data_IF_602918836637
#
_entry.id   IF_602918836637
#
_cell.length_a   1.000
_cell.length_b   1.000
_cell.length_c   1.000
_cell.angle_alpha   90.00
_cell.angle_beta   90.00
_cell.angle_gamma   90.00
#
_symmetry.space_group_name_H-M   'P 1'
#
loop_
_entity.id
_entity.type
_entity.pdbx_description
1 polymer ?
#
# COMPACT_ATOMS: atom_id res chain seq x y z
N UNK A 1 -12.10 18.00 18.01
CA UNK A 1 -11.88 16.91 16.60
C UNK A 1 -10.30 17.51 16.82
N UNK A 2 -10.16 15.77 16.09
CA UNK A 2 -8.68 15.35 15.69
C UNK A 2 -8.04 16.08 14.18
N UNK A 3 -7.08 17.09 14.02
CA UNK A 3 -6.82 17.43 13.06
C UNK A 3 -5.60 16.45 12.65
N UNK A 4 -5.70 15.79 11.35
CA UNK A 4 -4.42 14.86 10.72
C UNK A 4 -3.40 15.50 10.11
N UNK A 5 -2.31 15.66 10.22
CA UNK A 5 -1.41 16.13 9.53
C UNK A 5 -0.21 15.73 8.66
N UNK A 6 -0.14 14.68 9.09
CA UNK A 6 0.76 13.44 7.93
C UNK A 6 0.37 12.39 8.36
N UNK A 7 0.57 11.23 7.99
CA UNK A 7 0.43 10.26 7.23
C UNK A 7 1.68 9.56 6.96
N UNK A 8 2.39 8.45 7.85
CA UNK A 8 3.83 7.75 7.24
C UNK A 8 3.09 6.19 7.42
N UNK A 9 3.11 5.69 6.12
CA UNK A 9 2.98 4.37 5.94
C UNK A 9 3.58 3.18 4.99
N UNK A 10 3.87 1.99 5.09
CA UNK A 10 4.09 0.96 4.08
C UNK A 10 2.60 0.23 3.72
N UNK A 11 2.80 -0.84 2.78
CA UNK A 11 2.22 -2.08 2.00
C UNK A 11 0.68 -1.76 2.49
N UNK A 12 -0.12 -2.11 2.96
CA UNK A 12 -1.43 -2.15 3.52
C UNK A 12 -1.62 -0.51 3.85
N UNK A 13 -1.02 -0.58 4.83
CA UNK A 13 -0.85 0.84 5.59
C UNK A 13 -0.92 1.70 4.30
N UNK A 14 -0.29 1.76 2.98
CA UNK A 14 0.24 3.11 1.84
C UNK A 14 -1.09 2.53 1.52
N UNK A 15 -1.59 2.00 0.88
CA UNK A 15 -2.91 1.83 -0.07
C UNK A 15 -4.09 2.83 1.19
N UNK A 16 -3.98 2.87 2.32
CA UNK A 16 -5.09 3.18 3.09
C UNK A 16 -5.11 4.22 3.70
N UNK A 17 -3.50 4.70 3.48
CA UNK A 17 -3.23 6.07 3.53
C UNK A 17 -3.56 7.25 1.86
N UNK A 18 -3.24 6.73 1.16
CA UNK A 18 -3.62 7.44 -0.14
C UNK A 18 -4.92 7.14 -0.91
N UNK A 19 -5.93 5.95 -0.71
CA UNK A 19 -7.31 6.12 -0.67
C UNK A 19 -7.68 7.17 0.53
N UNK A 20 -7.52 7.03 1.96
CA UNK A 20 -7.94 8.34 2.64
C UNK A 20 -8.03 9.67 2.12
N UNK A 21 -6.46 9.85 1.47
CA UNK A 21 -6.18 11.32 1.14
C UNK A 21 -7.07 11.88 -0.01
N UNK A 22 -6.66 10.76 -0.74
CA UNK A 22 -8.12 10.90 -2.38
C UNK A 22 -9.29 11.17 -2.00
N UNK A 23 -9.69 10.61 -1.31
CA UNK A 23 -11.08 10.58 -1.08
C UNK A 23 -11.61 11.65 -0.01
N UNK A 24 -10.62 11.88 0.87
CA UNK A 24 -10.75 13.35 1.80
C UNK A 24 -10.61 14.38 0.76
N UNK A 25 -9.79 14.78 -0.47
CA UNK A 25 -9.63 15.68 -1.41
C UNK A 25 -11.13 15.47 -2.35
N UNK A 26 -11.47 14.73 -2.12
CA UNK A 26 -12.99 14.57 -3.44
C UNK A 26 -13.81 15.04 -2.18
N UNK A 27 -14.20 14.17 -0.89
CA UNK A 27 -15.34 14.21 -0.13
C UNK A 27 -15.05 14.67 1.12
N UNK A 28 -13.89 15.55 1.49
CA UNK A 28 -13.95 15.29 3.04
C UNK A 28 -13.97 14.19 4.10
N UNK A 29 -14.19 14.11 5.11
CA UNK A 29 -14.46 12.61 6.21
C UNK A 29 -15.17 11.88 5.67
N UNK A 30 -16.31 11.93 4.96
CA UNK A 30 -17.30 11.17 4.17
C UNK A 30 -16.76 10.80 2.70
N UNK A 31 -15.64 11.84 2.02
CA UNK A 31 -15.14 11.22 0.88
C UNK A 31 -14.39 9.90 1.30
N UNK A 32 -13.68 10.08 2.40
CA UNK A 32 -12.38 9.17 3.05
C UNK A 32 -12.86 7.63 3.12
N UNK A 33 -14.05 7.87 4.08
CA UNK A 33 -14.38 6.75 4.35
C UNK A 33 -15.20 6.08 2.93
N UNK A 34 -16.28 6.66 2.52
CA UNK A 34 -16.51 5.76 1.11
C UNK A 34 -15.31 4.90 0.37
N UNK A 35 -14.22 6.13 -0.11
CA UNK A 35 -12.75 5.82 -0.87
C UNK A 35 -12.34 4.52 0.35
N UNK A 36 -12.27 4.53 0.82
CA UNK A 36 -11.50 3.10 1.68
C UNK A 36 -12.55 2.20 1.66
N UNK A 37 -13.87 2.13 2.24
CA UNK A 37 -15.04 1.01 1.56
C UNK A 37 -15.13 0.54 0.37
N UNK A 38 -15.32 1.45 -0.49
CA UNK A 38 -15.22 1.12 -2.03
C UNK A 38 -14.16 0.07 -2.37
N UNK A 39 -12.65 1.04 -1.93
CA UNK A 39 -11.25 -0.06 -2.39
C UNK A 39 -11.17 -1.36 -1.43
N UNK A 40 -11.49 -1.48 -0.29
CA UNK A 40 -11.71 -3.13 0.15
C UNK A 40 -12.59 -3.56 -0.39
N UNK A 41 -13.66 -3.50 -0.43
CA UNK A 41 -14.98 -4.12 -0.92
C UNK A 41 -14.14 -4.48 -2.53
N UNK A 42 -13.52 -3.35 -3.29
CA UNK A 42 -13.57 -3.55 -5.04
C UNK A 42 -11.88 -5.11 -4.39
N UNK A 43 -11.27 -4.96 -3.39
CA UNK A 43 -9.44 -5.89 -3.49
C UNK A 43 -10.57 -7.31 -3.23
N UNK A 44 -11.62 -7.39 -1.98
CA UNK A 44 -12.44 -8.49 -1.79
C UNK A 44 -13.21 -9.52 -3.08
N UNK A 45 -13.68 -8.64 -4.00
CA UNK A 45 -14.17 -9.01 -4.69
C UNK A 45 -13.19 -9.91 -6.04
N UNK A 46 -11.87 -9.38 -5.81
CA UNK A 46 -10.79 -9.64 -6.83
C UNK A 46 -10.31 -11.41 -5.98
N UNK A 47 -10.56 -11.41 -4.82
CA UNK A 47 -9.94 -12.86 -4.10
C UNK A 47 -10.85 -13.66 -4.38
N UNK A 48 -9.65 -14.82 -5.61
CA UNK A 48 -10.76 -16.40 -5.46
C UNK A 48 -11.47 -16.78 -4.32
N UNK A 49 -12.57 -17.40 -4.60
CA UNK A 49 -13.74 -17.60 -3.70
C UNK A 49 -13.07 -18.84 -2.83
N UNK A 50 -13.07 -18.74 -1.70
CA UNK A 50 -12.46 -20.16 -0.78
C UNK A 50 -10.68 -19.60 -0.57
N UNK A 51 -10.20 -18.73 -0.79
CA UNK A 51 -8.83 -17.83 -0.41
C UNK A 51 -9.10 -17.82 0.79
N UNK A 52 -10.04 -17.23 1.77
CA UNK A 52 -10.19 -17.09 2.80
C UNK A 52 -10.84 -17.59 3.79
N UNK A 53 -10.92 -18.16 4.88
CA UNK A 53 -11.80 -18.34 5.99
C UNK A 53 -11.62 -17.62 7.02
N UNK A 54 -13.03 -17.46 7.98
CA UNK A 54 -12.81 -17.28 9.25
C UNK A 54 -12.01 -17.65 10.12
N UNK A 55 -10.79 -17.07 10.70
CA UNK A 55 -10.63 -17.66 12.07
C UNK A 55 -10.98 -17.74 13.02
N UNK A 56 -10.45 -17.88 14.24
CA UNK A 56 -10.68 -17.73 15.32
C UNK A 56 -11.28 -15.91 15.90
N UNK A 57 -12.35 -15.72 16.22
CA UNK A 57 -12.89 -14.38 16.54
C UNK A 57 -12.87 -14.14 15.00
N UNK A 58 -12.87 -12.07 15.17
CA UNK A 58 -13.43 -11.89 13.60
C UNK A 58 -12.32 -11.51 12.68
N UNK A 59 -10.60 -12.20 13.42
CA UNK A 59 -10.00 -12.17 12.02
C UNK A 59 -10.07 -13.11 11.22
N UNK A 60 -9.74 -12.56 9.80
CA UNK A 60 -9.04 -13.14 8.81
C UNK A 60 -8.33 -14.02 8.35
N UNK A 61 -8.26 -15.49 8.44
CA UNK A 61 -7.39 -16.66 8.02
C UNK A 61 -6.94 -17.28 6.67
N UNK A 62 -5.75 -17.71 6.14
CA UNK A 62 -5.61 -18.07 4.81
C UNK A 62 -6.43 -19.63 5.04
N UNK A 63 -6.86 -20.11 4.48
CA UNK A 63 -7.67 -21.17 4.41
C UNK A 63 -6.14 -21.91 4.49
N UNK A 64 -6.29 -23.50 5.00
CA UNK A 64 -5.48 -24.81 4.62
C UNK A 64 -5.40 -25.32 3.26
N UNK A 65 -5.85 -24.61 2.45
CA UNK A 65 -5.42 -25.21 0.77
C UNK A 65 -4.38 -23.44 0.30
N UNK A 66 -5.03 -22.25 0.85
CA UNK A 66 -4.34 -21.07 0.53
C UNK A 66 -2.87 -21.22 0.57
N UNK A 67 -2.77 -21.96 1.99
CA UNK A 67 -1.39 -21.69 2.91
C UNK A 67 0.01 -22.85 2.29
N UNK A 68 -1.15 -23.60 1.93
CA UNK A 68 -0.02 -25.27 0.41
C UNK A 68 0.10 -24.26 -0.54
N UNK A 69 -0.52 -23.61 -1.27
CA UNK A 69 -0.41 -23.34 -2.44
C UNK A 69 0.43 -22.10 -2.16
N UNK A 70 0.72 -21.23 -1.21
CA UNK A 70 1.11 -20.24 -0.85
C UNK A 70 2.49 -20.92 -0.69
N UNK A 71 3.14 -21.90 0.05
CA UNK A 71 4.59 -22.47 0.34
C UNK A 71 4.70 -23.38 -1.37
N UNK A 72 4.00 -24.13 -1.93
CA UNK A 72 4.49 -24.48 -3.09
C UNK A 72 4.98 -23.54 -4.03
N UNK A 73 3.67 -22.41 -3.96
CA UNK A 73 4.59 -21.01 -5.07
C UNK A 73 5.88 -20.44 -4.67
N UNK A 74 5.85 -20.75 -3.37
CA UNK A 74 7.43 -20.10 -2.71
C UNK A 74 8.36 -21.16 -3.10
N UNK A 75 8.60 -22.03 -3.77
CA UNK A 75 9.56 -22.23 -4.90
C UNK A 75 9.74 -22.01 -5.95
N UNK A 76 8.58 -21.11 -6.58
CA UNK A 76 8.65 -20.75 -8.23
C UNK A 76 9.13 -18.90 -8.13
N UNK A 77 10.21 -18.77 -9.30
CA UNK A 77 10.36 -17.61 -9.10
C UNK A 77 8.85 -16.02 -9.52
N UNK A 78 8.83 -14.89 -8.94
CA UNK A 78 7.93 -14.27 -9.77
C UNK A 78 7.26 -14.46 -10.81
N UNK A 79 8.35 -14.53 -11.88
CA UNK A 79 8.49 -14.39 -13.47
C UNK A 79 8.00 -15.34 -14.07
N UNK A 80 8.22 -16.74 -13.16
CA UNK A 80 7.44 -18.21 -13.43
C UNK A 80 6.01 -18.16 -12.67
N UNK A 81 5.49 -17.88 -11.99
CA UNK A 81 3.94 -17.60 -11.40
C UNK A 81 3.17 -16.94 -12.57
N UNK A 82 4.09 -15.34 -12.32
CA UNK A 82 2.72 -14.27 -13.25
C UNK A 82 4.04 -13.61 -14.46
N UNK A 83 3.63 -14.87 -15.72
CA UNK A 83 4.67 -14.81 -16.76
C UNK A 83 4.50 -13.12 -17.60
N UNK A 84 3.10 -12.84 -17.51
CA UNK A 84 2.69 -11.50 -17.93
C UNK A 84 2.32 -10.56 -16.92
N UNK A 85 2.87 -10.19 -15.60
CA UNK A 85 2.57 -9.57 -14.72
C UNK A 85 1.82 -8.88 -14.44
N UNK A 86 0.64 -9.65 -14.34
CA UNK A 86 -0.58 -8.76 -14.56
C UNK A 86 -0.47 -8.58 -12.92
N UNK A 87 -1.29 -7.47 -12.63
CA UNK A 87 -0.97 -6.89 -11.77
C UNK A 87 -3.11 -6.10 -11.34
N UNK A 88 -3.76 -7.40 -10.88
CA UNK A 88 -4.89 -6.30 -10.70
C UNK A 88 -5.38 -5.30 -9.98
N UNK A 89 -4.61 -5.13 -8.93
CA UNK A 89 -4.54 -3.91 -8.07
C UNK A 89 -4.13 -2.39 -8.42
N UNK A 90 -2.91 -2.55 -9.64
CA UNK A 90 -2.48 -1.90 -10.65
C UNK A 90 -3.95 -0.97 -11.12
N UNK A 91 -4.49 -1.88 -11.93
CA UNK A 91 -6.19 -1.46 -12.09
C UNK A 91 -7.27 -0.97 -11.79
N UNK A 92 -6.81 -1.12 -10.83
CA UNK A 92 -7.89 -0.87 -9.34
C UNK A 92 -7.27 0.43 -8.91
N UNK A 93 -6.12 0.77 -8.51
CA UNK A 93 -5.57 1.81 -8.40
C UNK A 93 -5.97 2.96 -9.25
N UNK A 94 -5.18 2.90 -10.06
CA UNK A 94 -5.59 3.41 -11.59
C UNK A 94 -7.02 4.26 -11.62
N UNK A 95 -7.96 3.57 -11.28
CA UNK A 95 -9.18 3.70 -11.18
C UNK A 95 -9.81 4.77 -10.26
N UNK A 96 -9.19 3.98 -8.96
CA UNK A 96 -9.99 4.86 -8.31
C UNK A 96 -9.27 6.05 -7.44
N UNK A 97 -7.65 6.39 -7.98
CA UNK A 97 -6.91 7.58 -7.26
C UNK A 97 -6.75 8.56 -7.97
N UNK A 98 -6.91 9.48 -8.19
CA UNK A 98 -6.39 11.03 -9.00
C UNK A 98 -4.68 11.04 -8.36
N UNK A 99 -4.01 10.62 -8.72
CA UNK A 99 -2.51 10.65 -8.28
C UNK A 99 -2.04 12.52 -9.32
N UNK A 100 -2.87 13.14 -9.66
CA UNK A 100 -2.41 14.48 -9.99
C UNK A 100 -2.65 15.53 -9.36
N UNK A 101 -4.27 15.22 -8.56
CA UNK A 101 -5.12 15.92 -7.52
C UNK A 101 -4.41 15.84 -6.05
N UNK A 102 -3.86 14.49 -5.83
CA UNK A 102 -3.35 14.47 -5.05
C UNK A 102 -1.55 14.80 -4.98
N UNK A 103 -0.96 14.85 -5.68
CA UNK A 103 0.50 15.35 -6.25
C UNK A 103 0.02 17.10 -5.70
N UNK A 104 -1.06 17.83 -6.74
CA UNK A 104 -1.17 19.53 -6.66
C UNK A 104 -1.71 19.64 -4.74
N UNK A 105 -2.41 18.90 -4.65
CA UNK A 105 -3.58 19.53 -3.41
C UNK A 105 -3.91 18.44 -2.40
N UNK A 106 -3.12 17.48 -2.10
CA UNK A 106 -3.23 16.57 -0.94
C UNK A 106 -3.39 16.96 0.23
N UNK A 107 -4.57 16.48 0.80
CA UNK A 107 -4.76 17.32 1.90
C UNK A 107 -4.21 16.93 3.71
N UNK A 108 -2.75 16.15 3.37
CA UNK A 108 -2.48 15.64 4.40
C UNK A 108 -1.18 15.67 3.95
N UNK A 109 -0.01 15.64 4.66
CA UNK A 109 1.58 14.78 4.56
C UNK A 109 1.63 13.41 3.93
N UNK A 110 1.99 13.02 2.80
CA UNK A 110 2.20 11.70 2.72
C UNK A 110 3.75 10.66 2.79
N UNK A 111 3.93 10.40 3.57
CA UNK A 111 5.20 9.35 3.72
C UNK A 111 5.24 8.15 3.50
N UNK A 112 5.69 7.78 2.20
CA UNK A 112 5.24 6.11 1.24
C UNK A 112 6.91 5.58 1.05
N UNK A 113 6.87 4.89 2.24
CA UNK A 113 7.72 3.66 2.52
C UNK A 113 8.39 2.97 1.72
N UNK A 114 9.35 2.61 0.85
CA UNK A 114 9.60 1.73 -0.12
C UNK A 114 11.34 1.18 0.27
N UNK A 115 11.46 -0.14 -0.46
CA UNK A 115 12.65 -0.82 -0.30
C UNK A 115 13.61 -0.43 -1.17
N UNK A 116 14.67 0.21 -1.46
CA UNK A 116 15.13 -0.44 -2.58
C UNK A 116 16.05 -1.38 -2.88
N UNK A 117 15.69 -2.02 -3.81
CA UNK A 117 16.21 -3.75 -3.94
C UNK A 117 17.68 -3.61 -3.78
N UNK A 118 18.20 -3.13 -4.79
CA UNK A 118 19.94 -3.27 -4.73
C UNK A 118 21.11 -2.74 -3.35
N UNK A 119 20.03 -2.24 -2.37
CA UNK A 119 20.74 -1.84 -1.32
C UNK A 119 20.28 -2.32 0.05
N UNK A 120 18.89 -2.45 -0.14
CA UNK A 120 17.74 -2.59 1.04
C UNK A 120 17.84 -1.28 2.09
N UNK A 121 17.81 -0.50 1.48
CA UNK A 121 17.96 0.93 1.65
C UNK A 121 16.29 1.52 2.21
N UNK A 122 16.38 1.83 2.93
CA UNK A 122 14.76 2.76 3.14
C UNK A 122 14.41 4.01 1.87
N UNK A 123 13.88 3.88 0.97
CA UNK A 123 13.50 5.56 0.28
C UNK A 123 11.84 5.78 0.81
N UNK A 124 11.76 6.70 1.42
CA UNK A 124 10.36 7.69 1.73
C UNK A 124 10.39 8.25 0.34
N UNK A 125 8.73 8.32 0.04
CA UNK A 125 8.50 8.96 -1.03
C UNK A 125 7.34 10.38 -0.15
N UNK A 126 7.55 11.38 -1.24
CA UNK A 126 6.65 12.56 -0.52
C UNK A 126 5.08 12.20 -1.39
N UNK A 127 3.77 13.32 -1.03
CA UNK A 127 2.70 13.72 -1.85
C UNK A 127 2.58 14.15 -2.84
N UNK A 128 3.90 14.68 -3.26
CA UNK A 128 4.48 15.72 -4.05
C UNK A 128 5.45 14.47 -5.31
N UNK A 129 5.69 13.43 -4.94
CA UNK A 129 6.52 12.51 -5.65
C UNK A 129 5.36 11.34 -6.18
N UNK A 130 3.93 11.00 -5.54
CA UNK A 130 3.51 10.32 -5.61
C UNK A 130 2.92 9.75 -7.33
N UNK A 131 3.29 8.44 -7.45
CA UNK A 131 2.56 7.90 -8.66
C UNK A 131 2.01 6.56 -8.10
N UNK A 132 1.56 6.09 -9.16
CA UNK A 132 1.07 4.63 -9.39
C UNK A 132 2.15 3.44 -8.86
N UNK A 133 3.26 3.65 -8.84
CA UNK A 133 4.35 2.98 -9.61
C UNK A 133 4.97 2.71 -7.83
N UNK A 134 5.05 3.97 -6.83
CA UNK A 134 5.28 4.30 -5.97
C UNK A 134 4.66 3.73 -5.05
N UNK A 135 3.42 3.39 -5.17
CA UNK A 135 2.32 2.74 -4.36
C UNK A 135 2.34 1.29 -4.77
N UNK A 136 2.59 0.86 -5.56
CA UNK A 136 2.72 -0.62 -6.25
C UNK A 136 4.12 -1.05 -5.84
N UNK A 137 4.76 -0.05 -5.73
CA UNK A 137 6.31 -0.38 -5.06
C UNK A 137 6.53 -0.93 -3.30
N UNK A 138 5.42 -0.15 -2.88
CA UNK A 138 5.33 0.07 -1.41
C UNK A 138 4.28 -1.40 -0.74
N UNK A 139 4.18 -2.03 -1.75
CA UNK A 139 3.45 -2.98 -1.37
C UNK A 139 3.84 -4.40 -2.36
N UNK A 140 4.94 -4.70 -3.06
CA UNK A 140 5.57 -5.14 -4.25
C UNK A 140 6.17 -6.17 -3.03
N UNK A 141 5.64 -7.74 -2.83
CA UNK A 141 6.42 -9.16 -2.21
C UNK A 141 7.43 -9.57 -2.84
N UNK A 142 8.54 -9.87 -2.53
CA UNK A 142 9.50 -10.32 -3.58
C UNK A 142 9.55 -11.46 -4.27
N UNK A 143 8.40 -12.26 -3.41
CA UNK A 143 8.41 -14.03 -3.18
C UNK A 143 7.37 -14.01 -4.49
N UNK A 144 6.11 -12.64 -4.98
CA UNK A 144 5.34 -12.99 -5.61
C UNK A 144 5.59 -12.05 -7.03
N UNK A 145 5.96 -10.51 -6.44
CA UNK A 145 5.93 -9.65 -7.97
C UNK A 145 7.53 -9.46 -8.17
N UNK A 146 7.71 -9.38 -9.51
CA UNK A 146 9.27 -8.00 -10.02
C UNK A 146 8.92 -7.23 -9.23
N UNK A 147 10.49 -6.68 -8.86
CA UNK A 147 10.88 -5.19 -8.53
C UNK A 147 9.79 -4.28 -9.18
N UNK A 148 9.17 -3.45 -8.61
CA UNK A 148 8.54 -2.16 -9.35
C UNK A 148 10.13 -1.20 -9.76
N UNK A 149 10.04 -0.68 -10.91
CA UNK A 149 10.91 0.24 -11.37
C UNK A 149 10.50 1.28 -11.36
N UNK A 150 11.34 2.62 -10.19
CA UNK A 150 10.53 3.80 -10.61
C UNK A 150 12.21 4.46 -10.40
N UNK A 151 12.16 4.92 -11.69
CA UNK A 151 13.52 5.81 -12.00
C UNK A 151 14.39 5.19 -12.51
N UNK A 152 14.28 3.99 -13.00
CA UNK A 152 15.39 2.83 -13.69
C UNK A 152 15.75 2.58 -12.12
N UNK A 153 15.28 2.05 -11.17
CA UNK A 153 15.81 1.42 -10.05
C UNK A 153 14.75 1.05 -9.37
N UNK A 154 15.27 -0.38 -8.84
CA UNK A 154 14.18 -1.42 -8.22
C UNK A 154 14.09 -1.19 -7.46
N UNK A 155 12.53 -1.16 -6.84
CA UNK A 155 12.12 -0.89 -5.64
C UNK A 155 10.82 -2.08 -5.01
N UNK A 156 11.42 -2.32 -3.33
CA UNK A 156 10.67 -3.55 -3.09
C UNK A 156 9.29 -3.43 -2.04
N UNK A 157 8.44 -3.49 -1.49
CA UNK A 157 8.26 -3.73 0.10
C UNK A 157 8.56 -2.71 0.70
N UNK A 158 8.11 -1.60 1.44
CA UNK A 158 9.11 -0.74 2.57
C UNK A 158 8.73 -1.29 3.93
N UNK A 159 8.01 -2.76 3.99
CA UNK A 159 7.78 -3.05 5.23
C UNK A 159 9.74 -4.31 5.29
N UNK A 160 10.19 -4.24 4.72
CA UNK A 160 11.59 -4.93 4.65
C UNK A 160 12.81 -4.05 5.14
N UNK A 161 12.15 -2.45 4.88
CA UNK A 161 13.26 -1.13 5.89
C UNK A 161 12.47 -0.38 6.60
N UNK A 162 11.35 -0.51 6.69
CA UNK A 162 10.60 -0.02 8.40
C UNK A 162 9.49 -0.06 7.84
N UNK A 163 8.49 -0.42 8.97
CA UNK A 163 6.78 -0.25 8.85
C UNK A 163 6.06 0.44 10.33
N UNK A 164 6.11 1.32 10.17
CA UNK A 164 6.36 1.93 9.26
C UNK A 164 7.47 3.19 9.51
N UNK A 165 8.01 3.79 8.36
CA UNK A 165 9.45 4.84 9.08
C UNK A 165 8.28 5.95 9.51
N UNK A 166 8.50 6.09 11.12
CA UNK A 166 8.28 7.19 11.38
C UNK A 166 8.87 8.75 11.92
N UNK A 167 9.91 8.44 11.54
CA UNK A 167 10.62 9.49 11.84
C UNK A 167 10.39 10.54 11.02
N UNK A 168 9.85 10.46 9.71
CA UNK A 168 9.25 11.56 8.87
C UNK A 168 7.96 12.63 9.48
N UNK A 169 7.50 11.75 10.51
CA UNK A 169 6.70 12.43 10.97
C UNK A 169 7.40 13.69 12.31
N UNK A 170 8.14 12.94 12.27
CA UNK A 170 9.04 13.95 13.75
C UNK A 170 9.22 15.08 12.93
N UNK A 171 10.32 15.07 11.81
CA UNK A 171 11.02 16.15 11.34
C UNK A 171 10.34 17.35 10.55
N UNK A 172 8.99 16.51 9.94
CA UNK A 172 8.44 17.39 9.17
C UNK A 172 6.79 17.72 9.11
N UNK A 173 6.32 17.01 10.56
CA UNK A 173 5.31 17.46 11.00
C UNK A 173 5.29 18.38 12.09
N UNK A 174 4.40 19.63 12.59
CA UNK A 174 4.29 20.54 13.35
C UNK A 174 3.34 19.53 14.64
N UNK A 175 2.47 18.84 14.64
CA UNK A 175 2.00 17.54 15.72
C UNK A 175 3.09 17.21 16.11
N UNK A 176 2.62 16.92 17.97
CA UNK A 176 3.11 16.71 18.51
C UNK A 176 2.67 14.35 19.36
N UNK A 177 1.60 14.60 18.51
CA UNK A 177 1.04 13.23 18.52
C UNK A 177 1.27 12.16 17.61
N UNK A 178 1.56 11.21 17.80
CA UNK A 178 1.79 10.53 16.98
C UNK A 178 0.70 9.00 17.38
N UNK A 179 -0.60 8.88 16.10
CA UNK A 179 -1.23 7.13 16.50
C UNK A 179 -0.43 6.26 15.58
N UNK A 180 -0.06 5.35 16.08
CA UNK A 180 -0.17 4.06 15.42
C UNK A 180 -1.15 3.19 15.48
N UNK A 181 -1.89 2.89 13.89
CA UNK A 181 -2.81 1.92 13.71
C UNK A 181 -1.99 0.90 12.93
N UNK A 182 -2.56 -0.48 13.99
CA UNK A 182 -1.69 -1.73 13.75
C UNK A 182 -3.01 -2.97 12.96
#
# INVERSE_FOLDING_TARGET
>A
SIALEGISATTAGAMNAVVLADGWLKGGRAGARQGLAAFWDAVGKQMPAGMVTQGDGDAIALSPASKWLANWAGHFSPSQLNPLDLNPLRTLLMRLIDFEGLRAASPFKLFIGTTQANSGKLRVFREHELTLEILLASACLPKIHRPVLIDGQPYWDGGYSANPAVFPLFYECASRDVLLVQ
#
